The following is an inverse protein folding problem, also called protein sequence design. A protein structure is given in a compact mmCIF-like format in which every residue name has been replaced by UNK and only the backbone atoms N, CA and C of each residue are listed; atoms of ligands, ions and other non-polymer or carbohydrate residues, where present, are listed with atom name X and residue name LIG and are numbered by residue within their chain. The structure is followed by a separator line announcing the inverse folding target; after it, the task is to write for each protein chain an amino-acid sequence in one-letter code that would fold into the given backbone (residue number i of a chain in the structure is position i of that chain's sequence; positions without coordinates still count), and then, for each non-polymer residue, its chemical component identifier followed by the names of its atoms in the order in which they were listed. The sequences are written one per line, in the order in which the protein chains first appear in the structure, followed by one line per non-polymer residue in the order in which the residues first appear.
data_IF_916017094136
#
_entry.id   IF_916017094136
#
_cell.length_a   1.000
_cell.length_b   1.000
_cell.length_c   1.000
_cell.angle_alpha   90.00
_cell.angle_beta   90.00
_cell.angle_gamma   90.00
#
_symmetry.space_group_name_H-M   'P 1'
#
loop_
_entity.id
_entity.type
_entity.pdbx_description
1 polymer ?
#
# COMPACT_ATOMS: atom_id res chain seq x y z
N UNK A 1 14.37 -0.56 11.77
CA UNK A 1 13.11 -1.89 11.27
C UNK A 1 12.84 -0.65 10.06
N UNK A 2 12.66 -2.07 9.06
CA UNK A 2 12.02 -1.70 7.45
C UNK A 2 10.62 -1.34 7.50
N UNK A 3 10.31 -0.08 6.65
CA UNK A 3 8.89 0.20 6.54
C UNK A 3 9.08 -0.19 4.55
N UNK A 4 7.29 0.00 4.74
CA UNK A 4 6.89 -0.34 3.59
C UNK A 4 6.51 1.07 2.97
N UNK A 5 7.11 1.64 1.78
CA UNK A 5 6.49 2.64 1.33
C UNK A 5 5.14 2.19 -0.22
N UNK A 6 3.84 2.55 0.07
CA UNK A 6 3.34 1.93 -1.11
C UNK A 6 2.36 2.96 -0.92
N UNK A 7 2.10 3.31 -2.94
CA UNK A 7 1.50 4.11 -3.27
C UNK A 7 1.08 3.87 -4.68
N UNK A 8 -0.27 4.35 -4.65
CA UNK A 8 -1.92 4.03 -4.98
C UNK A 8 -1.14 4.56 -6.47
N UNK A 9 -1.63 3.58 -7.65
CA UNK A 9 -0.38 3.65 -8.87
C UNK A 9 -2.16 3.69 -10.05
N UNK A 10 -2.98 2.58 -9.35
CA UNK A 10 -4.52 2.81 -9.82
C UNK A 10 -5.58 2.43 -9.18
N UNK A 11 -6.97 3.02 -9.90
CA UNK A 11 -7.98 3.10 -9.13
C UNK A 11 -8.60 1.63 -8.67
N UNK A 12 -9.23 1.96 -7.39
CA UNK A 12 -10.00 0.90 -7.01
C UNK A 12 -11.53 1.19 -7.51
N UNK A 13 -11.75 2.13 -8.70
CA UNK A 13 -13.31 1.93 -8.80
C UNK A 13 -13.44 0.80 -9.88
N UNK A 14 -14.53 0.50 -9.67
CA UNK A 14 -14.68 -0.83 -10.34
C UNK A 14 -14.03 -2.42 -10.62
N UNK A 15 -13.15 -2.03 -9.26
CA UNK A 15 -12.52 -3.37 -9.04
C UNK A 15 -13.46 -4.28 -7.89
N UNK A 16 -13.29 -5.29 -7.23
CA UNK A 16 -13.54 -6.09 -6.41
C UNK A 16 -14.05 -4.65 -4.82
N UNK A 17 -15.00 -5.10 -4.75
CA UNK A 17 -15.16 -4.80 -3.08
C UNK A 17 -14.30 -4.32 -1.94
N UNK A 18 -13.53 -5.89 -2.07
CA UNK A 18 -12.65 -5.95 -1.16
C UNK A 18 -10.95 -6.04 -1.35
N UNK A 19 -11.25 -5.42 -2.50
CA UNK A 19 -9.76 -4.47 -3.19
C UNK A 19 -10.03 -3.31 -2.52
N UNK A 20 -10.57 -2.62 -2.84
CA UNK A 20 -11.34 -1.08 -2.40
C UNK A 20 -11.49 -1.11 -1.02
N UNK A 21 -11.71 -1.84 -0.12
CA UNK A 21 -11.59 -2.03 1.14
C UNK A 21 -10.10 -2.24 1.60
N UNK A 22 -9.44 -3.00 0.91
CA UNK A 22 -7.78 -3.04 1.79
C UNK A 22 -7.02 -1.66 1.22
N UNK A 23 -7.41 -1.21 -0.15
CA UNK A 23 -6.67 0.32 -0.33
C UNK A 23 -7.60 1.15 1.16
N UNK A 24 -8.51 0.95 1.25
CA UNK A 24 -9.11 2.30 2.64
C UNK A 24 -8.46 1.60 3.76
N UNK A 25 -8.31 0.54 3.90
CA UNK A 25 -7.09 0.37 5.42
C UNK A 25 -5.59 0.52 5.11
N UNK A 26 -5.63 0.10 4.18
CA UNK A 26 -4.25 1.00 3.94
C UNK A 26 -3.98 2.26 4.06
N UNK A 27 -5.18 3.31 4.14
CA UNK A 27 -4.87 4.46 4.25
C UNK A 27 -4.53 5.20 2.68
N UNK A 28 -5.13 4.15 1.66
CA UNK A 28 -4.75 4.98 0.15
C UNK A 28 -6.41 5.38 0.04
N UNK A 29 -6.96 6.52 -0.75
CA UNK A 29 -7.94 7.25 -1.29
C UNK A 29 -7.92 7.45 -2.71
N UNK A 30 -6.35 7.53 -3.42
CA UNK A 30 -6.60 8.29 -4.82
C UNK A 30 -5.23 7.90 -5.38
N UNK A 31 -5.45 7.62 -6.46
CA UNK A 31 -4.52 7.55 -7.45
C UNK A 31 -3.45 8.29 -7.27
N UNK A 32 -1.85 7.79 -6.82
CA UNK A 32 -0.92 9.22 -6.39
C UNK A 32 -0.75 9.33 -4.86
N UNK A 33 -1.81 8.66 -3.93
CA UNK A 33 -1.73 8.64 -2.30
C UNK A 33 -0.65 7.72 -2.04
N UNK A 34 0.23 8.09 -1.05
CA UNK A 34 1.42 7.20 -0.52
C UNK A 34 1.09 7.69 0.83
N UNK A 35 1.65 6.13 1.05
CA UNK A 35 1.35 5.34 2.43
C UNK A 35 2.83 5.03 3.08
N UNK A 36 3.21 4.83 3.99
CA UNK A 36 4.10 4.38 4.97
C UNK A 36 4.09 3.73 6.00
N UNK A 37 4.11 2.16 5.93
CA UNK A 37 3.55 1.20 6.66
C UNK A 37 4.58 0.44 7.20
N UNK A 38 4.36 -0.28 8.59
CA UNK A 38 5.59 -1.42 8.87
C UNK A 38 5.48 -2.82 8.16
N UNK A 39 7.04 -3.03 8.01
CA UNK A 39 7.01 -3.93 7.25
C UNK A 39 6.17 -5.46 8.63
N UNK A 40 5.18 -5.33 8.29
CA UNK A 40 4.64 -6.92 8.70
C UNK A 40 3.81 -7.68 8.04
N UNK A 41 3.50 -9.06 8.61
CA UNK A 41 3.63 -9.79 7.86
C UNK A 41 1.68 -9.63 6.82
N UNK A 42 0.46 -8.59 8.23
CA UNK A 42 -0.35 -8.28 7.65
C UNK A 42 -0.58 -7.24 6.39
N UNK A 43 0.37 -6.41 6.86
CA UNK A 43 0.49 -4.97 5.73
C UNK A 43 1.19 -6.09 4.49
N UNK A 44 1.74 -6.96 4.59
CA UNK A 44 2.28 -7.51 2.96
C UNK A 44 1.43 -7.74 2.83
N UNK A 45 0.69 -8.60 3.21
CA UNK A 45 -0.93 -9.56 2.72
C UNK A 45 -1.83 -8.75 2.61
N UNK A 46 -2.10 -7.52 2.39
CA UNK A 46 -2.61 -6.67 2.10
C UNK A 46 -2.37 -6.16 1.22
N UNK A 47 -1.03 -5.56 1.28
CA UNK A 47 -0.49 -5.31 0.11
C UNK A 47 -0.45 -6.27 -1.20
N UNK A 48 -0.07 -7.18 -1.02
CA UNK A 48 -0.45 -8.17 -1.75
C UNK A 48 -1.58 -8.27 -2.85
N UNK A 49 -2.76 -8.45 -2.07
CA UNK A 49 -3.89 -8.37 -2.39
C UNK A 49 -4.14 -7.44 -3.72
N UNK A 50 -3.88 -6.26 -3.22
CA UNK A 50 -3.96 -5.10 -4.34
C UNK A 50 -2.53 -4.62 -4.90
N UNK A 51 -1.55 -5.49 -4.97
CA UNK A 51 -0.41 -5.27 -5.83
C UNK A 51 -0.99 -4.59 -7.10
N UNK A 52 -1.67 -4.96 -7.84
CA UNK A 52 -1.74 -4.90 -9.17
C UNK A 52 -2.49 -2.98 -9.02
N UNK A 53 -2.76 -2.75 -7.88
CA UNK A 53 -3.67 -1.20 -7.49
C UNK A 53 -2.13 -0.54 -7.12
N UNK A 54 -1.22 -0.93 -7.00
CA UNK A 54 -0.23 0.16 -6.00
C UNK A 54 1.49 -1.07 -6.59
N UNK A 55 2.15 0.32 -5.99
CA UNK A 55 3.22 0.23 -6.55
C UNK A 55 4.13 0.10 -5.02
N UNK A 56 5.08 -0.73 -4.66
CA UNK A 56 5.84 -0.44 -3.02
C UNK A 56 7.44 -0.69 -3.48
N UNK A 57 7.54 0.14 -1.98
CA UNK A 57 9.28 0.17 -1.92
C UNK A 57 9.43 -0.09 -0.89
N UNK A 58 10.72 -0.54 -0.53
CA UNK A 58 11.26 -1.23 0.75
C UNK A 58 12.03 0.21 1.14
N UNK A 59 11.76 0.81 2.56
CA UNK A 59 12.36 1.77 3.00
C UNK A 59 13.23 1.31 4.16
N UNK A 60 14.65 1.63 4.57
CA UNK A 60 15.06 1.50 5.40
C UNK A 60 14.92 2.86 6.74
N UNK A 61 14.60 2.63 7.89
CA UNK A 61 14.85 3.62 8.90
C UNK A 61 15.93 4.31 8.35
N UNK A 62 17.11 4.35 8.38
CA UNK A 62 18.22 5.26 8.01
C UNK A 62 18.00 6.10 6.92
N UNK A 63 17.45 5.30 5.99
CA UNK A 63 16.68 6.22 4.79
C UNK A 63 15.41 7.49 4.99
N UNK A 64 15.06 6.91 5.64
CA UNK A 64 13.78 7.76 6.62
C UNK A 64 14.11 9.17 6.80
N UNK A 65 15.64 9.20 7.19
CA UNK A 65 16.33 10.40 8.08
C UNK A 65 15.95 11.98 6.74
#
# INVERSE_FOLDING_TARGET
MTKLQVTQIKSGIGRHQNQRHTLRSLGLKRIGDVVVKEDRPEIRGMVHAVRHLVTVSVIGEDEAK
#
